data_IF_588151282686
#
_entry.id   IF_588151282686
#
_cell.length_a   1.000
_cell.length_b   1.000
_cell.length_c   1.000
_cell.angle_alpha   90.00
_cell.angle_beta   90.00
_cell.angle_gamma   90.00
#
_symmetry.space_group_name_H-M   'P 1'
#
loop_
_entity.id
_entity.type
_entity.pdbx_description
1 polymer ?
#
# COMPACT_ATOMS: atom_id res chain seq x y z
N UNK A 1 -13.46 25.16 1.49
CA UNK A 1 -13.23 26.85 0.65
C UNK A 1 -13.68 26.16 -0.60
N UNK A 2 -14.62 26.91 -1.93
CA UNK A 2 -14.42 26.31 -3.03
C UNK A 2 -12.74 27.31 -3.57
N UNK A 3 -12.71 26.18 -5.30
CA UNK A 3 -11.61 27.18 -5.94
C UNK A 3 -11.82 28.60 -6.21
N UNK A 4 -12.79 29.09 -6.53
CA UNK A 4 -13.35 30.55 -6.16
C UNK A 4 -12.80 31.35 -5.02
N UNK A 5 -13.20 30.78 -4.44
CA UNK A 5 -12.78 31.64 -2.49
C UNK A 5 -11.34 31.60 -2.49
N UNK A 6 -10.87 30.57 -3.01
CA UNK A 6 -9.10 30.61 -2.61
C UNK A 6 -8.55 31.06 -3.45
N UNK A 7 -9.01 31.77 -4.80
CA UNK A 7 -8.49 32.25 -5.51
C UNK A 7 -8.72 33.48 -5.19
N UNK A 8 -9.68 34.31 -4.99
CA UNK A 8 -10.11 35.34 -4.57
C UNK A 8 -9.05 35.60 -3.19
N UNK A 9 -9.68 35.21 -2.43
CA UNK A 9 -8.70 35.31 -1.32
C UNK A 9 -7.23 35.33 -1.02
N UNK A 10 -6.37 34.78 -2.21
CA UNK A 10 -4.96 35.06 -2.52
C UNK A 10 -4.67 36.19 -3.31
N UNK A 11 -5.39 36.31 -4.44
CA UNK A 11 -5.74 37.60 -4.88
C UNK A 11 -6.03 39.10 -4.04
N UNK A 12 -6.77 38.77 -2.83
CA UNK A 12 -6.84 40.03 -2.13
C UNK A 12 -5.53 39.95 -1.15
N UNK A 13 -4.78 39.20 -0.83
CA UNK A 13 -3.48 38.95 0.04
C UNK A 13 -2.40 39.52 -0.85
N UNK A 14 -2.67 39.26 -2.36
CA UNK A 14 -1.39 40.02 -2.99
C UNK A 14 -1.97 41.46 -3.44
N UNK A 15 -2.80 42.05 -3.26
CA UNK A 15 -3.14 43.27 -3.52
C UNK A 15 -2.90 43.86 -4.73
N UNK A 16 -3.26 42.59 -5.62
CA UNK A 16 -3.26 42.84 -7.23
C UNK A 16 -4.81 43.24 -7.44
N UNK A 17 -4.99 44.31 -8.72
CA UNK A 17 -6.13 44.76 -8.72
C UNK A 17 -7.09 43.80 -9.26
N UNK A 18 -8.28 43.15 -9.05
CA UNK A 18 -9.25 42.19 -9.05
C UNK A 18 -9.26 42.26 -10.57
N UNK A 19 -8.43 41.12 -10.86
CA UNK A 19 -9.32 40.56 -12.34
C UNK A 19 -10.16 40.13 -12.28
N UNK A 20 -10.93 39.73 -13.15
CA UNK A 20 -12.58 39.40 -12.73
C UNK A 20 -12.40 37.88 -12.25
N UNK A 21 -13.49 36.95 -10.74
CA UNK A 21 -13.52 36.63 -10.42
C UNK A 21 -13.18 35.73 -11.32
N UNK A 22 -13.63 35.01 -12.57
CA UNK A 22 -13.25 34.19 -13.64
C UNK A 22 -11.98 33.80 -13.56
N UNK A 23 -11.12 35.04 -13.84
CA UNK A 23 -9.48 34.57 -13.94
C UNK A 23 -8.73 34.60 -13.20
N UNK A 24 -9.29 34.93 -11.96
CA UNK A 24 -8.63 34.40 -11.41
C UNK A 24 -8.32 33.00 -10.55
N UNK A 25 -10.04 32.84 -10.81
CA UNK A 25 -10.23 31.40 -10.90
C UNK A 25 -9.31 30.19 -11.71
N UNK A 26 -9.18 30.62 -13.37
CA UNK A 26 -8.93 29.83 -14.23
C UNK A 26 -6.99 29.96 -13.99
N UNK A 27 -6.63 31.07 -13.28
CA UNK A 27 -5.69 30.70 -12.87
C UNK A 27 -4.78 29.94 -11.78
N UNK A 28 -5.81 30.24 -10.83
CA UNK A 28 -5.54 29.30 -9.56
C UNK A 28 -5.43 27.52 -10.45
N UNK A 29 -6.78 27.50 -10.92
CA UNK A 29 -7.12 25.70 -11.93
C UNK A 29 -5.64 25.73 -12.56
N UNK A 30 -4.88 26.70 -13.39
CA UNK A 30 -3.56 26.36 -13.93
C UNK A 30 -2.46 25.97 -13.15
N UNK A 31 -2.56 26.57 -11.87
CA UNK A 31 -1.66 26.51 -10.48
C UNK A 31 -1.77 24.91 -10.39
N UNK A 32 -2.86 24.62 -10.20
CA UNK A 32 -3.37 23.09 -9.55
C UNK A 32 -2.67 22.36 -10.63
N UNK A 33 -3.37 22.74 -12.06
CA UNK A 33 -2.82 21.80 -13.21
C UNK A 33 -1.24 21.58 -13.42
N UNK A 34 -0.64 22.49 -13.22
CA UNK A 34 0.70 22.41 -13.51
C UNK A 34 1.74 22.56 -12.44
N UNK A 35 1.19 22.95 -11.23
CA UNK A 35 2.51 23.49 -9.73
C UNK A 35 3.27 24.04 -9.98
N UNK A 36 2.99 24.93 -11.44
CA UNK A 36 4.14 26.13 -11.66
C UNK A 36 3.42 27.45 -11.49
N UNK A 37 3.74 28.40 -10.26
CA UNK A 37 3.21 29.84 -9.87
C UNK A 37 4.27 30.51 -9.53
N UNK A 38 4.02 31.82 -9.32
CA UNK A 38 5.38 32.77 -8.70
C UNK A 38 5.43 32.63 -7.05
N UNK A 39 6.65 32.61 -6.76
CA UNK A 39 7.15 32.54 -4.99
C UNK A 39 5.59 33.63 -4.14
N UNK A 40 5.57 34.52 -4.36
CA UNK A 40 4.39 35.58 -3.99
C UNK A 40 3.32 34.70 -4.06
N UNK A 41 2.50 34.10 -5.08
CA UNK A 41 0.87 33.73 -5.34
C UNK A 41 1.70 32.22 -4.45
N UNK A 42 2.56 31.41 -4.47
CA UNK A 42 2.67 30.08 -3.49
C UNK A 42 1.86 30.81 -1.94
N UNK A 43 3.22 32.11 -1.53
CA UNK A 43 2.69 32.74 -0.14
C UNK A 43 1.64 32.91 -0.18
N UNK A 44 0.62 33.62 -0.73
CA UNK A 44 -0.65 34.22 -0.71
C UNK A 44 -1.37 33.07 -0.61
N UNK A 45 -1.20 31.82 -1.60
CA UNK A 45 -2.11 30.95 -1.58
C UNK A 45 -2.00 29.91 0.03
N UNK A 46 -0.90 29.88 0.63
CA UNK A 46 -0.56 29.10 2.12
C UNK A 46 -1.34 30.43 2.70
N UNK A 47 -1.16 31.35 3.08
CA UNK A 47 -1.72 32.46 3.84
C UNK A 47 -3.66 32.30 3.42
N UNK A 48 -4.22 32.07 2.33
CA UNK A 48 -5.19 31.22 2.43
C UNK A 48 -5.92 30.28 2.46
N UNK A 49 -5.36 29.47 2.79
CA UNK A 49 -5.48 28.08 3.15
C UNK A 49 -4.88 27.62 4.39
N UNK A 50 -4.45 28.88 4.95
CA UNK A 50 -4.14 28.40 6.47
C UNK A 50 -2.84 27.52 6.54
N UNK A 51 -1.84 27.19 5.48
CA UNK A 51 -0.79 26.24 5.45
C UNK A 51 0.29 27.14 5.44
N UNK A 52 1.50 26.21 4.54
CA UNK A 52 2.93 27.37 4.90
C UNK A 52 2.82 26.99 3.27
N UNK A 53 3.97 27.16 2.52
CA UNK A 53 4.23 26.93 1.01
C UNK A 53 5.39 25.57 0.71
N UNK A 54 6.03 25.04 2.16
CA UNK A 54 6.22 23.88 2.17
C UNK A 54 5.11 22.57 1.95
N UNK A 55 3.85 22.80 2.54
CA UNK A 55 2.67 21.98 2.24
C UNK A 55 2.24 22.02 1.20
N UNK A 56 1.96 23.09 0.42
CA UNK A 56 1.68 23.12 -0.81
C UNK A 56 2.67 22.53 -1.56
N UNK A 57 3.80 22.52 -1.31
CA UNK A 57 4.68 22.05 -2.40
C UNK A 57 4.93 20.58 -2.25
N UNK A 58 3.95 20.04 -1.28
CA UNK A 58 3.88 18.44 -0.98
C UNK A 58 4.70 17.83 0.58
N UNK A 59 5.28 18.75 0.79
CA UNK A 59 5.78 18.34 2.31
C UNK A 59 4.71 18.34 3.35
N UNK A 60 5.55 17.83 4.71
CA UNK A 60 4.61 17.80 5.77
C UNK A 60 4.12 18.79 6.37
N UNK A 61 3.61 18.99 6.80
CA UNK A 61 3.00 20.09 7.89
C UNK A 61 3.58 19.84 8.84
N UNK A 62 4.33 21.34 9.56
CA UNK A 62 4.92 21.01 10.87
C UNK A 62 4.23 20.42 11.37
N UNK A 63 4.80 19.29 12.87
CA UNK A 63 3.96 18.40 13.49
C UNK A 63 3.63 19.48 14.62
N UNK A 64 2.35 19.52 14.98
CA UNK A 64 1.28 19.94 15.95
C UNK A 64 1.55 19.47 17.15
N UNK A 65 1.67 20.33 18.38
CA UNK A 65 1.81 19.43 19.37
C UNK A 65 1.66 18.23 19.34
N UNK A 66 2.78 17.31 19.94
CA UNK A 66 2.08 15.86 20.20
C UNK A 66 1.39 15.68 21.48
N UNK A 67 0.29 14.51 21.51
CA UNK A 67 -0.34 14.16 23.11
C UNK A 67 0.74 13.67 23.68
N UNK A 68 1.57 12.62 23.27
CA UNK A 68 2.18 11.75 23.44
C UNK A 68 3.80 12.91 24.10
N UNK A 69 4.43 13.47 23.14
CA UNK A 69 5.39 14.52 23.91
C UNK A 69 4.66 15.69 25.23
N UNK A 70 3.31 16.00 24.97
CA UNK A 70 2.44 16.46 25.99
C UNK A 70 2.84 15.75 27.38
N UNK A 71 2.16 14.67 26.80
CA UNK A 71 1.77 13.18 28.62
C UNK A 71 3.11 13.47 28.94
N UNK A 72 4.50 13.08 28.00
CA UNK A 72 5.50 13.04 28.57
C UNK A 72 6.52 13.99 29.35
N UNK A 73 5.83 15.15 28.99
CA UNK A 73 6.14 16.50 29.94
C UNK A 73 5.53 16.17 30.94
N UNK A 74 4.41 16.01 31.03
CA UNK A 74 3.50 15.92 32.51
C UNK A 74 4.04 15.10 33.37
N UNK A 75 4.35 14.06 32.75
CA UNK A 75 4.75 13.07 33.77
C UNK A 75 6.22 12.95 34.47
N UNK A 76 6.62 13.99 33.29
CA UNK A 76 8.65 13.94 34.34
C UNK A 76 8.16 15.23 35.07
N UNK A 77 7.45 16.04 34.31
CA UNK A 77 7.20 16.80 35.68
C UNK A 77 6.60 16.29 36.84
N UNK A 78 5.98 15.34 37.12
CA UNK A 78 4.93 14.89 38.35
C UNK A 78 6.34 14.03 38.63
N UNK A 79 6.61 13.52 37.96
CA UNK A 79 7.90 12.32 38.76
C UNK A 79 9.01 13.48 39.56
N UNK A 80 9.41 14.31 39.01
CA UNK A 80 10.18 15.11 39.64
C UNK A 80 9.29 16.63 40.51
N UNK A 81 8.54 16.43 40.44
CA UNK A 81 7.58 17.20 42.18
C UNK A 81 7.22 16.40 43.00
N UNK A 82 7.16 14.99 42.63
CA UNK A 82 6.58 14.19 43.55
C UNK A 82 4.98 14.50 43.40
N UNK A 83 4.44 15.01 43.06
CA UNK A 83 3.13 15.24 42.79
C UNK A 83 2.15 14.02 42.41
N UNK A 84 2.53 12.61 42.09
CA UNK A 84 1.33 11.87 41.70
C UNK A 84 2.14 10.89 42.09
N UNK A 85 1.67 10.52 43.28
CA UNK A 85 2.19 8.35 43.53
C UNK A 85 1.39 7.35 42.85
N UNK A 86 0.53 7.50 42.79
CA UNK A 86 -0.32 6.51 41.29
C UNK A 86 0.39 6.66 39.96
N UNK A 87 0.98 7.67 39.37
CA UNK A 87 1.93 7.62 38.08
C UNK A 87 3.26 6.97 38.82
N UNK A 88 3.86 6.94 39.65
CA UNK A 88 5.16 6.00 40.21
C UNK A 88 4.60 4.72 40.49
N UNK A 89 3.48 4.49 40.88
CA UNK A 89 3.30 3.14 40.86
C UNK A 89 2.91 2.13 39.88
N UNK A 90 2.29 3.15 38.97
CA UNK A 90 1.94 2.83 37.69
C UNK A 90 3.39 2.58 36.73
N UNK A 91 4.55 3.33 36.52
CA UNK A 91 5.54 2.76 36.33
C UNK A 91 6.30 1.52 36.93
N UNK A 92 6.31 1.61 38.09
CA UNK A 92 6.67 0.30 38.83
C UNK A 92 6.61 -0.50 38.44
N UNK A 93 4.99 -0.89 38.51
CA UNK A 93 4.24 -2.15 37.71
C UNK A 93 4.64 -2.63 36.29
N UNK A 94 4.43 -1.19 35.25
CA UNK A 94 5.13 -1.83 33.99
C UNK A 94 6.47 -2.36 33.96
N UNK A 95 7.61 -1.71 35.15
CA UNK A 95 8.92 -2.30 35.01
C UNK A 95 9.04 -3.44 35.23
N UNK A 96 8.15 -4.00 36.25
CA UNK A 96 8.05 -5.19 36.72
C UNK A 96 7.39 -6.00 35.59
N UNK A 97 6.67 -5.68 34.38
CA UNK A 97 5.90 -6.52 33.75
C UNK A 97 6.81 -6.68 32.76
N UNK A 98 7.19 -5.60 32.00
CA UNK A 98 8.35 -5.97 31.07
C UNK A 98 9.76 -7.22 31.55
N UNK A 99 9.38 -8.35 30.65
CA UNK A 99 10.20 -9.75 30.53
C UNK A 99 11.04 -9.58 29.41
N UNK A 100 12.68 -8.65 29.82
CA UNK A 100 13.21 -8.47 28.57
C UNK A 100 14.48 -7.25 28.85
N UNK A 101 15.11 -6.65 28.43
CA UNK A 101 16.22 -5.46 28.44
C UNK A 101 14.92 -4.30 28.79
N UNK A 102 15.72 -3.76 29.75
CA UNK A 102 14.65 -2.38 30.33
C UNK A 102 14.61 -1.24 29.37
N UNK A 103 13.69 -0.80 29.04
CA UNK A 103 13.07 0.27 28.15
C UNK A 103 14.40 1.64 28.28
N UNK A 104 15.02 2.04 27.57
CA UNK A 104 15.63 3.03 27.47
C UNK A 104 15.39 4.42 27.64
N UNK A 105 13.78 4.83 27.71
CA UNK A 105 13.15 5.52 28.13
C UNK A 105 11.83 5.18 28.69
N UNK A 106 11.57 4.42 30.03
CA UNK A 106 10.41 4.32 30.62
C UNK A 106 9.30 5.00 30.28
N UNK A 107 9.27 6.50 30.56
CA UNK A 107 8.08 7.61 30.65
C UNK A 107 7.86 7.60 29.23
N UNK A 108 8.50 8.05 28.18
CA UNK A 108 7.94 7.85 26.95
C UNK A 108 7.21 6.43 27.01
N UNK A 109 7.57 5.80 26.75
CA UNK A 109 6.50 4.15 26.39
C UNK A 109 5.38 4.28 26.86
N UNK A 110 5.33 4.54 28.36
CA UNK A 110 4.11 5.04 29.36
C UNK A 110 3.55 5.93 28.35
N UNK A 111 3.62 7.01 28.27
CA UNK A 111 3.31 8.25 27.84
C UNK A 111 2.74 7.83 26.45
N UNK A 112 3.29 6.83 25.95
CA UNK A 112 2.49 6.31 23.92
C UNK A 112 1.07 5.50 24.74
N UNK A 113 1.66 4.64 25.65
CA UNK A 113 0.20 4.00 26.27
C UNK A 113 -0.38 4.47 26.67
N UNK A 114 -0.48 5.16 27.35
CA UNK A 114 -1.37 5.96 28.14
C UNK A 114 -2.36 7.51 27.11
N UNK A 115 -1.88 7.72 25.82
CA UNK A 115 -2.18 8.14 24.65
C UNK A 115 -3.14 7.68 23.94
N UNK A 116 -2.80 5.98 24.07
CA UNK A 116 -3.83 5.23 23.27
C UNK A 116 -5.03 4.85 24.07
N UNK A 117 -4.70 4.95 25.11
CA UNK A 117 -5.77 4.99 26.50
C UNK A 117 -6.89 5.98 26.09
N UNK A 118 -6.34 7.03 25.94
CA UNK A 118 -6.82 8.85 26.41
C UNK A 118 -8.00 8.29 24.57
N UNK A 119 -7.05 8.07 23.70
CA UNK A 119 -7.87 8.17 22.29
C UNK A 119 -9.25 6.94 22.29
N UNK A 120 -8.70 5.88 22.60
CA UNK A 120 -9.51 4.94 22.72
C UNK A 120 -10.76 5.14 23.65
N UNK A 121 -10.77 5.76 24.86
CA UNK A 121 -11.64 6.41 25.77
C UNK A 121 -12.45 7.76 25.15
N UNK A 122 -12.70 7.59 24.15
CA UNK A 122 -13.19 9.28 23.41
C UNK A 122 -14.32 8.39 22.95
N UNK A 123 -14.19 7.01 22.29
CA UNK A 123 -15.31 6.72 21.49
C UNK A 123 -16.24 6.41 22.25
N UNK A 124 -15.93 5.82 23.68
CA UNK A 124 -16.98 5.27 24.65
C UNK A 124 -16.39 4.93 25.60
N UNK A 125 -16.57 5.97 27.06
CA UNK A 125 -15.73 4.93 28.12
C UNK A 125 -15.80 3.84 28.69
N UNK A 126 -15.33 2.96 29.08
CA UNK A 126 -15.35 1.79 30.17
C UNK A 126 -15.49 2.67 31.35
N UNK A 127 -16.23 2.31 32.30
CA UNK A 127 -16.97 2.54 33.32
C UNK A 127 -15.70 2.79 34.37
N UNK A 128 -15.31 4.26 34.29
CA UNK A 128 -14.33 4.49 36.10
C UNK A 128 -12.60 4.62 34.86
N UNK A 129 -12.50 4.65 33.34
CA UNK A 129 -11.20 4.72 33.03
C UNK A 129 -11.05 6.35 32.57
N UNK A 130 -12.09 6.66 32.90
CA UNK A 130 -11.88 8.62 32.84
C UNK A 130 -11.07 8.91 34.02
N UNK A 131 -11.84 8.35 35.41
CA UNK A 131 -11.55 8.54 36.47
C UNK A 131 -9.78 8.35 36.43
N UNK A 132 -9.49 7.24 36.01
CA UNK A 132 -8.38 6.62 36.33
C UNK A 132 -7.18 7.64 35.57
N UNK A 133 -7.85 7.84 34.52
CA UNK A 133 -6.72 8.84 33.76
C UNK A 133 -6.93 10.20 33.87
N UNK A 134 -7.48 10.91 34.50
CA UNK A 134 -7.41 12.10 35.52
C UNK A 134 -6.35 11.86 36.49
N UNK A 135 -7.08 11.09 37.49
CA UNK A 135 -5.38 11.12 38.49
C UNK A 135 -4.29 10.41 37.91
N UNK A 136 -4.11 9.57 37.31
CA UNK A 136 -3.06 9.31 36.56
C UNK A 136 -2.29 10.52 35.49
N UNK A 137 -2.25 11.30 35.15
CA UNK A 137 -2.62 12.40 34.28
C UNK A 137 -2.48 13.44 35.06
N UNK A 138 -3.09 14.21 36.00
CA UNK A 138 -3.52 15.07 36.73
C UNK A 138 -4.22 16.30 35.93
N UNK A 139 -4.37 15.69 34.58
CA UNK A 139 -4.82 16.68 33.84
C UNK A 139 -6.59 16.21 34.08
N UNK A 140 -7.49 17.21 33.60
CA UNK A 140 -8.65 17.93 33.94
C UNK A 140 -9.30 16.89 32.93
N UNK A 141 -10.86 16.71 32.74
CA UNK A 141 -11.87 15.86 31.75
C UNK A 141 -11.58 16.12 31.26
N UNK A 142 -11.89 17.79 30.86
CA UNK A 142 -11.68 18.46 30.07
C UNK A 142 -10.79 18.81 28.49
N UNK A 143 -9.32 18.22 29.39
CA UNK A 143 -8.53 18.49 28.81
C UNK A 143 -7.88 16.84 27.75
N UNK A 144 -8.32 16.08 28.74
CA UNK A 144 -8.59 14.18 28.05
C UNK A 144 -9.42 14.31 26.91
N UNK A 145 -10.73 14.92 27.29
CA UNK A 145 -11.96 14.67 26.25
C UNK A 145 -11.28 15.79 24.83
N UNK A 146 -10.51 16.76 25.20
CA UNK A 146 -9.87 17.30 23.60
C UNK A 146 -9.46 16.03 22.43
N UNK A 147 -10.53 16.85 21.18
CA UNK A 147 -10.05 16.27 20.28
C UNK A 147 -8.39 15.87 19.92
N UNK A 148 -7.86 15.15 20.28
CA UNK A 148 -6.48 14.86 20.29
C UNK A 148 -6.42 13.32 19.73
N UNK A 149 -5.96 13.07 18.42
CA UNK A 149 -5.68 11.84 17.85
C UNK A 149 -4.19 11.50 17.70
N UNK A 150 -4.06 10.14 18.10
CA UNK A 150 -2.60 9.40 17.01
C UNK A 150 -2.43 9.19 16.29
N UNK A 151 -4.02 8.15 16.38
CA UNK A 151 -3.87 7.41 15.26
C UNK A 151 -5.36 7.42 14.33
N UNK A 152 -6.15 8.29 15.06
CA UNK A 152 -7.36 8.72 14.50
C UNK A 152 -8.61 7.61 14.42
N UNK A 153 -9.75 8.06 14.46
CA UNK A 153 -11.08 7.06 14.40
C UNK A 153 -11.26 7.07 12.76
N UNK A 154 -11.92 5.65 12.50
CA UNK A 154 -11.88 5.21 10.89
C UNK A 154 -12.97 4.82 11.06
N UNK A 155 -14.46 5.75 10.27
CA UNK A 155 -15.60 4.31 10.10
C UNK A 155 -15.68 4.22 8.69
N UNK A 156 -15.57 2.90 8.72
CA UNK A 156 -15.58 1.79 7.69
C UNK A 156 -16.71 1.13 7.55
N UNK A 157 -17.13 1.13 5.95
CA UNK A 157 -18.87 0.39 5.89
C UNK A 157 -18.13 -0.65 4.53
N UNK A 158 -18.67 -1.56 4.27
CA UNK A 158 -18.66 -2.31 3.18
C UNK A 158 -20.16 -2.82 2.69
N UNK A 159 -19.95 -3.02 1.38
CA UNK A 159 -21.50 -3.51 0.99
C UNK A 159 -20.93 -4.83 -0.26
N UNK A 160 -20.85 -5.98 0.39
CA UNK A 160 -20.51 -7.08 -0.44
C UNK A 160 -21.42 -8.20 -0.65
N UNK A 161 -22.16 -8.36 -1.84
CA UNK A 161 -23.13 -8.97 -2.54
C UNK A 161 -24.52 -8.90 -1.66
N UNK A 162 -24.58 -7.56 -1.77
CA UNK A 162 -25.75 -7.08 -0.38
C UNK A 162 -25.78 -7.07 0.95
N UNK A 163 -24.54 -7.85 1.36
CA UNK A 163 -24.28 -7.63 2.91
C UNK A 163 -23.53 -6.35 2.75
N UNK A 164 -24.52 -5.80 4.69
CA UNK A 164 -24.00 -4.32 4.66
C UNK A 164 -22.74 -4.78 5.97
N UNK A 165 -21.98 -4.16 6.37
CA UNK A 165 -21.08 -4.14 7.43
C UNK A 165 -20.35 -2.65 7.62
N UNK A 166 -20.40 -2.23 8.76
CA UNK A 166 -19.55 -1.11 9.18
C UNK A 166 -19.10 -1.24 10.56
N UNK A 167 -17.84 -0.55 11.15
CA UNK A 167 -17.43 -0.59 12.13
C UNK A 167 -16.18 0.41 12.45
N UNK A 168 -16.25 0.80 13.35
CA UNK A 168 -15.17 1.86 13.96
C UNK A 168 -13.90 1.64 14.11
N UNK A 169 -13.00 1.60 13.43
CA UNK A 169 -11.49 0.78 13.60
C UNK A 169 -10.71 2.49 14.40
N UNK A 170 -9.47 1.51 14.17
CA UNK A 170 -8.63 2.67 15.22
C UNK A 170 -7.11 3.14 14.04
N UNK A 171 -6.77 3.80 13.63
CA UNK A 171 -5.66 4.31 12.73
C UNK A 171 -5.75 3.93 11.11
N UNK A 172 -5.59 4.96 10.36
CA UNK A 172 -5.49 4.54 9.10
C UNK A 172 -5.08 3.32 8.70
N UNK A 173 -3.85 2.48 8.90
CA UNK A 173 -3.47 1.48 8.62
C UNK A 173 -4.39 0.42 9.10
N UNK A 174 -5.36 0.19 10.26
CA UNK A 174 -6.60 -0.70 10.06
C UNK A 174 -7.32 -0.58 9.19
N UNK A 175 -7.63 0.30 8.35
CA UNK A 175 -8.66 0.02 7.11
C UNK A 175 -8.49 -0.59 6.00
N UNK A 176 -7.28 -0.57 5.64
CA UNK A 176 -6.52 -2.11 4.35
C UNK A 176 -7.00 -3.02 5.16
N UNK A 177 -6.89 -3.72 6.34
CA UNK A 177 -6.93 -4.92 6.94
C UNK A 177 -8.20 -5.20 6.84
N UNK A 178 -8.56 -3.83 7.87
CA UNK A 178 -10.63 -4.26 7.64
C UNK A 178 -11.38 -4.46 6.09
N UNK A 179 -11.08 -4.19 5.14
CA UNK A 179 -11.40 -4.28 4.10
C UNK A 179 -10.95 -5.74 3.45
N UNK A 180 -9.49 -6.44 3.67
CA UNK A 180 -9.18 -7.64 3.29
C UNK A 180 -9.91 -8.17 4.08
N UNK A 181 -9.67 -8.33 5.79
CA UNK A 181 -10.88 -9.41 6.38
C UNK A 181 -12.48 -9.35 6.18
N UNK A 182 -13.10 -7.95 5.57
CA UNK A 182 -14.31 -8.00 5.14
C UNK A 182 -14.30 -8.89 3.40
N UNK A 183 -13.44 -8.65 3.11
CA UNK A 183 -13.72 -9.66 1.77
C UNK A 183 -13.26 -11.17 2.39
N UNK A 184 -12.86 -11.54 3.13
CA UNK A 184 -12.53 -12.95 3.31
C UNK A 184 -13.52 -13.50 4.15
N UNK A 185 -13.89 -12.98 4.96
CA UNK A 185 -15.56 -13.60 5.71
C UNK A 185 -16.79 -13.47 5.01
N UNK A 186 -17.09 -12.23 4.09
CA UNK A 186 -18.21 -12.62 3.12
C UNK A 186 -18.36 -13.01 1.78
N UNK A 187 -16.83 -13.18 1.63
CA UNK A 187 -16.76 -13.65 0.59
C UNK A 187 -15.13 -14.33 -0.40
N UNK A 188 -15.40 -15.66 0.84
CA UNK A 188 -14.10 -16.18 0.83
C UNK A 188 -13.19 -16.68 -0.44
N UNK A 189 -14.20 -16.76 -1.87
CA UNK A 189 -13.94 -17.16 -2.72
C UNK A 189 -12.76 -16.43 -3.85
N UNK A 190 -12.97 -14.84 -3.10
CA UNK A 190 -12.44 -13.85 -3.70
C UNK A 190 -10.36 -14.09 -3.80
N UNK A 191 -10.12 -13.89 -4.57
CA UNK A 191 -10.21 -13.43 -5.98
C UNK A 191 -10.11 -14.83 -7.27
N UNK A 192 -10.10 -16.35 -6.45
CA UNK A 192 -9.85 -17.28 -7.12
C UNK A 192 -11.32 -18.24 -7.59
N UNK A 193 -12.37 -17.54 -7.28
CA UNK A 193 -13.83 -18.69 -7.08
C UNK A 193 -13.84 -18.46 -8.79
N UNK A 194 -14.60 -19.30 -9.24
CA UNK A 194 -14.65 -19.89 -10.62
C UNK A 194 -16.07 -18.69 -11.35
N UNK A 195 -16.10 -17.69 -10.93
CA UNK A 195 -17.43 -17.04 -11.46
C UNK A 195 -16.72 -15.73 -11.55
N UNK A 196 -14.96 -15.20 -11.14
CA UNK A 196 -14.65 -14.21 -11.83
C UNK A 196 -13.26 -14.53 -12.12
N UNK A 197 -13.00 -14.32 -13.60
CA UNK A 197 -12.25 -14.40 -14.11
C UNK A 197 -11.32 -13.36 -14.19
N UNK A 198 -11.34 -12.24 -13.85
CA UNK A 198 -11.34 -10.89 -13.93
C UNK A 198 -11.70 -9.98 -13.04
N UNK A 199 -10.64 -8.95 -12.40
CA UNK A 199 -11.12 -7.94 -11.17
C UNK A 199 -10.61 -6.56 -11.60
N UNK A 200 -11.60 -5.47 -11.24
CA UNK A 200 -10.93 -4.26 -11.37
C UNK A 200 -11.58 -3.53 -10.03
N UNK A 201 -10.28 -2.85 -9.87
CA UNK A 201 -10.68 -2.07 -8.31
C UNK A 201 -10.98 -0.57 -8.55
N UNK A 202 -11.35 0.18 -7.93
CA UNK A 202 -11.56 1.55 -8.52
C UNK A 202 -11.40 2.32 -6.98
N UNK A 203 -10.66 3.26 -7.01
CA UNK A 203 -10.26 4.42 -5.58
C UNK A 203 -11.16 5.98 -5.98
N UNK A 204 -11.51 5.98 -5.17
CA UNK A 204 -12.63 7.37 -5.48
C UNK A 204 -12.43 8.18 -4.38
N UNK A 205 -12.29 9.26 -4.47
CA UNK A 205 -12.54 10.55 -3.37
C UNK A 205 -13.25 11.74 -3.32
N UNK A 206 -14.15 11.57 -2.48
CA UNK A 206 -15.32 12.66 -2.08
C UNK A 206 -15.42 12.66 -0.65
N UNK A 207 -14.40 13.97 -0.71
CA UNK A 207 -14.42 14.25 0.58
C UNK A 207 -15.41 15.13 1.80
N UNK A 208 -15.57 14.43 2.85
CA UNK A 208 -14.24 13.50 3.04
C UNK A 208 -14.31 12.22 3.35
N UNK A 209 -15.27 11.47 2.07
CA UNK A 209 -15.26 10.20 2.29
C UNK A 209 -14.15 9.32 1.49
N UNK A 210 -13.78 8.89 1.33
CA UNK A 210 -13.01 7.74 0.51
C UNK A 210 -13.49 6.17 -0.18
N UNK A 211 -13.50 6.20 -1.26
CA UNK A 211 -14.30 4.47 -1.77
C UNK A 211 -13.52 3.66 -2.15
N UNK A 212 -13.30 2.77 -1.89
CA UNK A 212 -12.99 1.50 -2.87
C UNK A 212 -14.06 0.58 -3.36
N UNK A 213 -14.22 0.63 -4.82
CA UNK A 213 -14.95 -0.30 -5.65
C UNK A 213 -14.31 -1.49 -5.96
N UNK A 214 -14.64 -2.88 -5.97
CA UNK A 214 -14.37 -3.87 -6.81
C UNK A 214 -15.10 -4.31 -7.25
N UNK A 215 -14.72 -4.35 -8.92
CA UNK A 215 -15.91 -4.90 -9.98
C UNK A 215 -15.61 -5.66 -10.61
N UNK A 216 -16.41 -6.58 -11.27
CA UNK A 216 -15.94 -7.43 -12.13
C UNK A 216 -16.03 -6.52 -13.64
N UNK A 217 -15.10 -6.45 -14.74
CA UNK A 217 -15.30 -5.92 -16.00
C UNK A 217 -16.45 -6.84 -16.59
N UNK A 218 -16.86 -7.98 -16.75
CA UNK A 218 -17.76 -8.85 -17.59
C UNK A 218 -19.09 -9.04 -17.14
N UNK A 219 -19.33 -8.66 -15.85
CA UNK A 219 -20.70 -8.31 -14.62
C UNK A 219 -20.43 -7.18 -14.14
N UNK A 220 -21.00 -6.15 -14.55
CA UNK A 220 -20.90 -4.72 -13.86
C UNK A 220 -21.93 -5.31 -12.59
N UNK A 221 -23.00 -5.70 -12.38
CA UNK A 221 -23.70 -5.79 -11.61
C UNK A 221 -23.38 -6.72 -9.96
N UNK A 222 -21.86 -7.27 -10.37
CA UNK A 222 -21.30 -7.88 -9.13
C UNK A 222 -20.25 -6.93 -8.91
N UNK A 223 -20.61 -6.01 -8.38
CA UNK A 223 -20.05 -4.60 -7.35
C UNK A 223 -19.77 -4.98 -5.75
N UNK A 224 -18.94 -4.75 -4.72
CA UNK A 224 -18.71 -5.05 -3.84
C UNK A 224 -18.22 -3.00 -3.40
N UNK A 225 -18.85 -2.51 -2.41
CA UNK A 225 -18.04 -1.42 -2.63
C UNK A 225 -17.72 -1.21 -0.69
N UNK A 226 -16.46 -0.59 -0.43
CA UNK A 226 -15.96 0.26 0.42
C UNK A 226 -16.17 1.37 0.99
N UNK A 227 -16.41 1.84 2.04
CA UNK A 227 -16.75 3.44 2.10
C UNK A 227 -16.01 4.07 3.62
N UNK A 228 -15.02 5.02 3.28
CA UNK A 228 -14.21 4.67 5.28
C UNK A 228 -14.08 6.34 4.80
N UNK A 229 -14.26 7.15 6.14
CA UNK A 229 -14.34 8.39 7.14
C UNK A 229 -13.18 8.44 7.79
N UNK A 230 -12.62 9.61 8.29
CA UNK A 230 -11.97 9.70 9.72
C UNK A 230 -12.80 10.44 10.25
N UNK A 231 -12.70 9.69 11.67
CA UNK A 231 -14.15 10.76 11.90
C UNK A 231 -13.30 10.44 13.93
N UNK A 232 -14.05 12.21 14.27
CA UNK A 232 -13.15 12.79 15.67
C UNK A 232 -14.28 12.52 16.48
N UNK A 233 -14.13 11.76 17.44
CA UNK A 233 -15.55 12.17 18.65
C UNK A 233 -15.11 13.61 19.60
N UNK A 234 -16.64 13.49 19.78
CA UNK A 234 -16.91 15.06 20.83
C UNK A 234 -17.69 15.06 21.41
N UNK A 235 -17.91 15.95 22.68
CA UNK A 235 -19.34 15.74 23.48
C UNK A 235 -20.79 15.30 22.81
N UNK A 236 -20.26 15.90 21.57
CA UNK A 236 -21.87 16.15 21.04
C UNK A 236 -22.45 14.93 19.51
N UNK A 237 -20.51 13.86 19.89
CA UNK A 237 -21.14 13.09 19.00
C UNK A 237 -19.83 13.13 17.71
N UNK A 238 -19.91 12.14 17.10
CA UNK A 238 -18.76 11.46 15.89
C UNK A 238 -19.38 12.84 14.71
N UNK A 239 -17.95 13.62 14.41
CA UNK A 239 -17.72 14.33 13.37
C UNK A 239 -17.19 13.99 12.26
N UNK A 240 -17.34 13.52 11.12
CA UNK A 240 -16.79 13.20 10.03
C UNK A 240 -15.44 14.69 9.35
N UNK A 241 -14.19 14.19 9.57
CA UNK A 241 -13.46 15.03 8.89
C UNK A 241 -12.60 14.95 7.93
N UNK A 242 -11.53 15.68 7.40
CA UNK A 242 -11.16 15.28 6.01
C UNK A 242 -9.76 14.35 6.60
N UNK A 243 -9.11 13.13 5.59
CA UNK A 243 -7.77 12.87 5.72
C UNK A 243 -7.00 13.61 5.90
N UNK A 244 -6.24 13.71 6.99
CA UNK A 244 -4.72 14.37 6.89
C UNK A 244 -3.40 13.40 6.17
N UNK A 245 -2.43 14.42 5.83
CA UNK A 245 -1.12 14.22 5.19
C UNK A 245 -0.81 12.63 5.70
N UNK A 246 -1.09 12.44 7.01
CA UNK A 246 -0.21 11.47 7.57
C UNK A 246 -1.23 10.02 7.30
N UNK A 247 -2.55 10.12 7.24
CA UNK A 247 -3.18 9.25 6.78
C UNK A 247 -3.15 8.73 5.57
N UNK A 248 -3.11 9.64 4.46
CA UNK A 248 -2.76 9.92 3.11
C UNK A 248 -1.50 9.15 3.07
N UNK A 249 -0.49 9.45 4.07
CA UNK A 249 0.70 8.34 3.57
C UNK A 249 0.02 6.77 3.86
N UNK A 250 -0.22 6.46 4.76
CA UNK A 250 -0.26 5.59 5.28
C UNK A 250 -1.68 4.72 4.13
N UNK A 251 -2.54 4.98 3.92
CA UNK A 251 -3.97 4.67 3.10
C UNK A 251 -3.42 4.62 1.58
N UNK A 252 -2.52 5.47 1.41
CA UNK A 252 -2.48 5.27 -0.63
C UNK A 252 -1.87 3.99 -0.63
N UNK A 253 -0.68 4.22 -0.34
CA UNK A 253 -0.02 3.01 -0.23
C UNK A 253 0.00 1.65 -0.32
N UNK A 254 -0.77 1.34 0.81
CA UNK A 254 -1.42 0.37 1.62
C UNK A 254 -2.37 -0.71 1.18
N UNK A 255 -3.14 0.76 0.28
CA UNK A 255 -4.29 0.47 -0.34
C UNK A 255 -4.07 0.11 -1.48
N UNK A 256 -3.29 0.83 -2.43
CA UNK A 256 -2.71 0.25 -3.87
C UNK A 256 -1.93 -0.67 -3.93
N UNK A 257 -0.92 -1.20 -2.76
CA UNK A 257 -0.56 -2.14 -2.72
C UNK A 257 -1.28 -3.72 -2.61
N UNK A 258 -2.31 -3.81 -2.03
CA UNK A 258 -3.44 -4.61 -1.92
C UNK A 258 -4.44 -4.59 -3.00
N UNK A 259 -4.30 -3.30 -3.51
CA UNK A 259 -5.26 -3.39 -4.75
C UNK A 259 -4.58 -4.13 -6.35
N UNK A 260 -2.93 -4.23 -5.88
CA UNK A 260 -2.43 -4.55 -7.11
C UNK A 260 -2.19 -6.13 -7.03
N UNK A 261 -2.30 -6.93 -5.68
CA UNK A 261 -1.98 -7.81 -5.88
C UNK A 261 -3.09 -8.49 -6.14
N UNK A 262 -4.84 -7.90 -6.34
CA UNK A 262 -5.87 -8.61 -6.19
C UNK A 262 -6.67 -8.25 -7.31
N UNK A 263 -6.04 -7.37 -8.49
CA UNK A 263 -6.62 -6.87 -9.79
C UNK A 263 -5.69 -7.06 -10.42
N UNK A 264 -6.65 -6.20 -11.76
CA UNK A 264 -5.88 -6.75 -13.26
C UNK A 264 -5.95 -5.48 -13.56
N UNK A 265 -6.75 -4.60 -12.98
CA UNK A 265 -6.89 -2.98 -13.69
C UNK A 265 -7.30 -2.37 -12.53
N UNK A 266 -6.33 -1.34 -12.22
CA UNK A 266 -6.58 -0.39 -10.64
C UNK A 266 -6.79 1.09 -10.97
N UNK A 267 -7.45 1.65 -10.35
CA UNK A 267 -7.79 3.55 -11.20
C UNK A 267 -7.60 3.77 -9.66
N UNK A 268 -6.38 4.39 -9.70
CA UNK A 268 -6.45 5.50 -7.96
C UNK A 268 -6.79 6.39 -7.71
N UNK A 269 -6.71 6.87 -6.53
CA UNK A 269 -7.60 8.38 -6.21
C UNK A 269 -7.07 9.38 -7.14
N UNK A 270 -5.91 9.48 -8.19
CA UNK A 270 -5.66 10.22 -8.85
C UNK A 270 -6.73 10.36 -10.25
N UNK A 271 -7.21 8.95 -10.86
CA UNK A 271 -8.08 8.77 -11.24
C UNK A 271 -6.90 8.16 -12.51
N UNK A 272 -5.80 7.52 -12.23
CA UNK A 272 -5.36 7.15 -13.29
C UNK A 272 -5.65 5.60 -13.41
N UNK A 273 -6.12 5.24 -14.78
CA UNK A 273 -5.95 3.56 -14.56
C UNK A 273 -5.10 2.89 -15.00
N UNK A 274 -4.32 2.07 -14.60
CA UNK A 274 -3.13 1.35 -14.29
C UNK A 274 -3.22 -0.10 -14.47
N UNK A 275 -3.53 -0.76 -16.03
CA UNK A 275 -2.44 -0.64 -16.87
C UNK A 275 -3.12 0.01 -18.04
N UNK A 276 -2.72 0.83 -18.63
CA UNK A 276 -3.36 2.13 -19.32
C UNK A 276 -3.28 1.17 -20.62
N UNK A 277 -2.35 1.26 -21.13
CA UNK A 277 -2.33 -0.12 -22.53
C UNK A 277 -1.79 -1.56 -22.04
N UNK A 278 -2.74 -2.28 -22.54
CA UNK A 278 -2.44 -3.83 -22.41
C UNK A 278 -1.42 -4.35 -23.35
N UNK A 279 -1.33 -3.34 -24.84
CA UNK A 279 -0.21 -4.18 -25.87
C UNK A 279 0.87 -3.49 -25.38
N UNK A 280 1.20 -2.64 -24.46
CA UNK A 280 2.06 -1.90 -23.63
C UNK A 280 2.47 -3.38 -22.99
N UNK A 281 1.94 -3.80 -22.52
CA UNK A 281 2.02 -5.07 -21.46
C UNK A 281 3.58 -6.28 -21.59
N UNK A 282 4.68 -6.06 -20.43
CA UNK A 282 5.61 -7.11 -20.98
C UNK A 282 5.80 -7.82 -19.06
N UNK A 283 6.92 -8.93 -19.69
CA UNK A 283 7.45 -9.56 -18.48
C UNK A 283 8.67 -9.03 -18.17
N UNK A 284 9.04 -8.31 -17.34
CA UNK A 284 10.86 -7.80 -17.23
C UNK A 284 11.61 -8.83 -16.19
N UNK A 285 12.32 -9.31 -16.56
CA UNK A 285 13.14 -10.07 -15.90
C UNK A 285 14.43 -9.45 -14.88
N UNK A 286 14.55 -9.26 -13.76
CA UNK A 286 15.56 -8.61 -13.66
C UNK A 286 16.62 -9.44 -12.30
N UNK A 287 17.35 -9.29 -12.28
CA UNK A 287 18.50 -9.66 -10.96
C UNK A 287 18.17 -8.27 -9.85
N UNK A 288 18.20 -8.63 -8.62
CA UNK A 288 18.07 -8.07 -7.34
C UNK A 288 19.47 -7.75 -7.18
N UNK A 289 19.87 -6.51 -7.29
CA UNK A 289 21.39 -5.97 -6.43
C UNK A 289 20.66 -4.67 -5.39
N UNK A 290 21.84 -4.56 -4.34
CA UNK A 290 21.66 -3.66 -3.74
C UNK A 290 21.56 -2.31 -3.88
N UNK A 291 21.76 -2.18 -4.97
CA UNK A 291 21.44 -0.38 -5.19
C UNK A 291 20.40 -0.19 -6.48
N UNK A 292 20.30 -0.85 -6.93
CA UNK A 292 18.97 -1.04 -8.61
C UNK A 292 18.89 -2.76 -8.82
N UNK A 293 17.62 -2.88 -9.35
CA UNK A 293 17.52 -4.03 -10.02
C UNK A 293 18.05 -4.03 -11.19
N UNK A 294 19.00 -5.02 -11.68
CA UNK A 294 19.60 -5.50 -13.01
C UNK A 294 18.50 -5.32 -14.00
N UNK A 295 18.13 -4.78 -14.80
CA UNK A 295 17.90 -5.50 -16.21
C UNK A 295 18.16 -6.30 -17.32
N UNK A 296 17.45 -7.63 -16.73
CA UNK A 296 18.30 -8.47 -17.95
C UNK A 296 17.56 -8.68 -19.52
N UNK A 297 16.53 -9.09 -19.06
CA UNK A 297 15.32 -9.45 -20.25
C UNK A 297 13.68 -8.46 -20.37
N UNK A 298 13.43 -8.36 -21.29
CA UNK A 298 12.26 -7.78 -21.25
C UNK A 298 11.13 -8.86 -22.56
N UNK A 299 10.54 -9.29 -21.77
CA UNK A 299 9.81 -10.47 -22.62
C UNK A 299 8.01 -9.80 -23.01
N UNK A 300 7.79 -9.91 -24.85
CA UNK A 300 6.94 -9.00 -25.05
C UNK A 300 5.48 -10.10 -25.10
N UNK A 301 6.44 -11.42 -25.29
CA UNK A 301 5.56 -12.82 -25.77
C UNK A 301 4.95 -12.59 -27.45
N UNK A 302 4.01 -12.71 -27.54
CA UNK A 302 3.25 -12.73 -29.18
C UNK A 302 1.92 -11.74 -28.88
N UNK A 303 1.94 -11.03 -28.59
CA UNK A 303 0.96 -9.59 -28.19
C UNK A 303 0.98 -8.91 -29.29
N UNK A 304 1.95 -8.64 -30.21
CA UNK A 304 2.29 -7.91 -31.45
C UNK A 304 0.70 -8.50 -32.54
N UNK A 305 0.66 -9.80 -32.23
CA UNK A 305 0.03 -11.12 -33.35
C UNK A 305 -1.24 -10.45 -33.05
N UNK A 306 -2.22 -9.95 -31.87
CA UNK A 306 -3.37 -10.15 -31.56
C UNK A 306 -3.81 -8.70 -32.25
N UNK A 307 -5.04 -8.70 -33.60
CA UNK A 307 -5.70 -8.03 -33.53
C UNK A 307 -6.17 -6.89 -32.75
N UNK A 308 -6.69 -6.01 -32.98
CA UNK A 308 -7.43 -4.40 -32.32
C UNK A 308 -8.80 -4.83 -32.20
N UNK A 309 -9.18 -5.50 -32.63
CA UNK A 309 -10.48 -6.15 -31.93
C UNK A 309 -10.51 -7.35 -30.66
N UNK A 310 -9.61 -8.03 -30.91
CA UNK A 310 -9.46 -8.89 -29.96
C UNK A 310 -8.38 -8.29 -28.61
N UNK A 311 -8.23 -7.70 -28.71
CA UNK A 311 -7.51 -6.49 -27.45
C UNK A 311 -8.34 -5.94 -26.93
N UNK A 312 -9.54 -5.17 -27.55
CA UNK A 312 -10.47 -4.04 -27.17
C UNK A 312 -11.69 -5.19 -26.66
N UNK A 313 -11.90 -6.76 -27.28
CA UNK A 313 -12.82 -7.56 -26.69
C UNK A 313 -12.06 -7.71 -25.08
N UNK A 314 -11.09 -8.02 -24.82
CA UNK A 314 -10.44 -8.36 -23.85
C UNK A 314 -10.67 -7.34 -22.62
N UNK A 315 -10.68 -5.96 -23.21
CA UNK A 315 -10.61 -5.14 -21.92
C UNK A 315 -12.11 -5.18 -21.83
N UNK A 316 -13.25 -5.50 -22.53
CA UNK A 316 -14.71 -5.00 -22.46
C UNK A 316 -14.78 -6.16 -21.60
N UNK A 317 -14.39 -7.62 -22.07
CA UNK A 317 -14.52 -8.73 -21.65
C UNK A 317 -13.88 -9.05 -20.25
N UNK A 318 -13.14 -8.66 -19.84
CA UNK A 318 -12.23 -8.77 -18.85
C UNK A 318 -11.51 -10.02 -19.26
N UNK A 319 -10.48 -9.74 -19.80
CA UNK A 319 -9.39 -10.95 -20.73
C UNK A 319 -8.21 -10.53 -20.20
N UNK A 320 -7.73 -9.78 -18.89
CA UNK A 320 -6.39 -9.86 -18.92
C UNK A 320 -5.54 -10.89 -18.74
N UNK A 321 -5.98 -11.96 -17.67
CA UNK A 321 -5.42 -12.81 -17.60
C UNK A 321 -5.02 -14.29 -19.14
N UNK A 322 -5.66 -13.78 -19.49
CA UNK A 322 -5.56 -14.20 -21.21
C UNK A 322 -4.41 -14.07 -21.94
N UNK A 323 -4.77 -12.26 -21.52
CA UNK A 323 -3.13 -11.48 -21.98
C UNK A 323 -2.29 -12.28 -21.57
N UNK A 324 -1.74 -11.81 -20.25
CA UNK A 324 -0.24 -12.36 -19.55
C UNK A 324 -0.07 -13.71 -19.76
N UNK A 325 -0.86 -14.60 -20.57
CA UNK A 325 -1.10 -15.72 -20.65
C UNK A 325 -0.27 -16.34 -21.99
N UNK A 326 -0.47 -15.08 -22.97
CA UNK A 326 0.04 -14.50 -24.31
C UNK A 326 1.28 -14.11 -24.28
N UNK A 327 1.86 -13.42 -23.02
CA UNK A 327 2.89 -13.31 -23.10
C UNK A 327 3.71 -13.88 -21.91
N UNK A 328 3.19 -14.31 -21.04
CA UNK A 328 4.09 -15.61 -20.88
C UNK A 328 4.66 -16.61 -21.84
N UNK A 329 4.08 -16.86 -22.67
CA UNK A 329 4.22 -18.42 -23.91
C UNK A 329 5.82 -18.08 -24.49
N UNK A 330 6.15 -16.77 -24.64
CA UNK A 330 7.86 -16.77 -24.47
C UNK A 330 8.69 -16.25 -23.57
N UNK A 331 8.20 -16.85 -22.07
CA UNK A 331 8.54 -16.49 -21.14
C UNK A 331 10.06 -17.56 -21.02
N UNK A 332 9.86 -18.59 -21.51
CA UNK A 332 10.81 -19.50 -21.18
C UNK A 332 12.25 -19.67 -21.53
N UNK A 333 11.91 -19.36 -23.03
CA UNK A 333 13.20 -19.22 -23.88
C UNK A 333 13.88 -17.57 -23.76
N UNK A 334 13.40 -16.95 -22.81
CA UNK A 334 14.17 -15.37 -22.20
C UNK A 334 14.47 -16.07 -20.45
N UNK A 335 13.95 -16.88 -19.94
CA UNK A 335 14.59 -16.96 -18.57
C UNK A 335 15.78 -18.39 -18.88
N UNK A 336 15.56 -19.77 -20.07
CA UNK A 336 16.80 -20.67 -20.24
C UNK A 336 17.72 -19.91 -20.08
N UNK A 337 18.60 -19.08 -20.93
CA UNK A 337 19.98 -19.03 -21.09
C UNK A 337 20.55 -18.11 -19.71
N UNK A 338 19.39 -18.09 -18.68
CA UNK A 338 19.62 -16.91 -17.48
C UNK A 338 20.19 -18.23 -16.76
N UNK A 339 19.75 -20.05 -16.84
CA UNK A 339 20.21 -20.64 -15.88
C UNK A 339 20.92 -21.29 -16.11
N UNK A 340 21.94 -21.13 -17.12
CA UNK A 340 22.79 -22.50 -18.03
C UNK A 340 23.94 -22.56 -17.15
N UNK A 341 24.59 -21.55 -15.86
CA UNK A 341 25.39 -21.43 -15.07
C UNK A 341 25.26 -23.13 -14.16
N UNK A 342 24.04 -23.21 -13.73
CA UNK A 342 23.48 -24.19 -13.14
C UNK A 342 22.62 -25.42 -13.66
N UNK A 343 22.40 -26.38 -13.44
CA UNK A 343 21.77 -27.48 -13.90
C UNK A 343 20.40 -27.47 -12.94
N UNK A 344 19.51 -27.77 -14.14
CA UNK A 344 17.83 -27.02 -13.52
C UNK A 344 17.29 -27.97 -12.87
N UNK A 345 17.89 -28.85 -11.98
CA UNK A 345 17.38 -29.05 -10.55
C UNK A 345 17.44 -28.51 -9.72
N UNK A 346 18.66 -27.56 -9.40
CA UNK A 346 19.29 -26.62 -8.67
C UNK A 346 18.84 -24.98 -8.22
N UNK A 347 17.19 -25.25 -9.51
CA UNK A 347 17.05 -24.09 -9.53
C UNK A 347 15.38 -24.11 -8.69
N UNK A 348 14.97 -22.89 -8.28
CA UNK A 348 13.38 -22.99 -7.61
C UNK A 348 12.78 -21.84 -8.01
N UNK A 349 11.58 -22.10 -8.71
CA UNK A 349 10.75 -20.93 -8.91
C UNK A 349 9.57 -20.62 -7.99
N UNK A 350 9.34 -19.57 -7.24
CA UNK A 350 8.01 -19.71 -6.26
C UNK A 350 7.42 -18.41 -6.92
N UNK A 351 6.28 -18.25 -6.76
CA UNK A 351 5.36 -16.83 -6.34
C UNK A 351 5.84 -16.26 -5.21
N UNK A 352 6.03 -14.89 -5.24
CA UNK A 352 6.16 -13.79 -4.06
C UNK A 352 5.33 -13.17 -3.98
N UNK A 353 5.04 -12.90 -2.70
CA UNK A 353 3.94 -11.80 -2.63
C UNK A 353 4.54 -10.89 -1.57
N UNK A 354 5.33 -10.11 -2.06
CA UNK A 354 6.04 -8.86 -0.99
C UNK A 354 5.07 -8.01 -0.57
N UNK A 355 5.22 -7.68 0.68
CA UNK A 355 5.12 -6.01 1.21
C UNK A 355 4.92 -4.64 -0.24
N UNK A 356 5.59 -5.21 -1.05
CA UNK A 356 6.04 -4.41 -1.95
C UNK A 356 5.89 -4.52 -3.51
N UNK A 357 5.59 -5.77 -3.95
CA UNK A 357 5.34 -6.23 -5.03
C UNK A 357 4.59 -7.64 -4.73
N UNK A 358 3.57 -8.07 -6.54
CA UNK A 358 3.80 -9.98 -6.54
C UNK A 358 4.66 -9.74 -7.81
N UNK A 359 5.39 -10.81 -7.64
CA UNK A 359 6.13 -11.55 -8.42
C UNK A 359 6.32 -12.91 -8.71
N UNK A 360 7.40 -13.08 -9.61
CA UNK A 360 7.99 -14.84 -10.11
C UNK A 360 9.54 -14.40 -9.40
N UNK A 361 10.21 -14.99 -8.31
CA UNK A 361 11.20 -15.48 -7.84
C UNK A 361 11.83 -16.78 -8.20
N UNK A 362 12.78 -16.26 -9.33
CA UNK A 362 13.83 -17.77 -9.51
C UNK A 362 14.98 -17.87 -8.63
N UNK A 363 15.15 -18.84 -7.75
CA UNK A 363 16.30 -18.86 -6.94
C UNK A 363 17.14 -20.25 -6.88
N UNK A 364 18.41 -20.39 -7.16
CA UNK A 364 19.51 -21.67 -6.98
C UNK A 364 18.91 -21.82 -5.06
N UNK A 365 19.57 -23.00 -5.30
CA UNK A 365 18.37 -24.00 -3.93
C UNK A 365 19.83 -23.66 -2.92
N UNK A 366 19.34 -23.15 -1.78
CA UNK A 366 20.35 -22.96 -0.37
C UNK A 366 21.02 -23.87 -0.52
N UNK A 367 20.53 -24.94 -0.17
CA UNK A 367 21.72 -26.12 0.04
C UNK A 367 22.93 -25.90 -0.36
N UNK A 368 22.86 -25.71 -1.43
CA UNK A 368 24.14 -25.33 -2.64
C UNK A 368 24.85 -24.02 -1.77
N UNK A 369 24.54 -23.38 -1.65
CA UNK A 369 25.26 -22.36 -1.16
C UNK A 369 26.12 -22.78 0.33
N UNK A 370 25.32 -23.58 1.42
CA UNK A 370 25.83 -24.33 2.49
C UNK A 370 27.00 -24.77 2.30
N UNK A 371 27.06 -25.59 1.47
CA UNK A 371 28.36 -26.67 1.18
C UNK A 371 29.98 -26.19 1.44
N UNK A 372 30.21 -24.69 0.98
CA UNK A 372 31.21 -24.35 0.20
C UNK A 372 31.64 -23.04 1.33
N UNK A 373 30.56 -22.73 2.53
CA UNK A 373 30.66 -21.50 2.99
C UNK A 373 31.11 -22.03 4.53
N UNK A 374 32.42 -21.36 4.45
CA UNK A 374 33.48 -21.79 5.68
C UNK A 374 33.88 -19.87 6.35
N UNK A 375 32.87 -19.11 6.08
CA UNK A 375 32.94 -17.56 6.94
C UNK A 375 31.99 -17.55 7.93
N UNK A 376 32.74 -16.70 8.89
CA UNK A 376 31.92 -15.58 9.16
C UNK A 376 31.40 -14.34 9.09
N UNK A 377 30.13 -14.62 8.67
CA UNK A 377 29.49 -13.29 8.37
C UNK A 377 28.37 -13.62 7.70
N UNK A 378 27.17 -12.40 6.80
CA UNK A 378 26.11 -13.06 5.94
C UNK A 378 27.09 -13.39 5.08
N UNK A 379 25.94 -14.28 3.80
CA UNK A 379 26.51 -15.16 3.01
C UNK A 379 26.01 -13.83 1.72
N UNK A 380 26.97 -14.28 0.74
CA UNK A 380 26.28 -13.44 -0.17
C UNK A 380 25.16 -13.39 -1.09
N UNK A 381 24.71 -12.48 -1.51
CA UNK A 381 23.39 -12.19 -2.00
C UNK A 381 23.05 -13.88 -3.11
N UNK A 382 21.53 -14.19 -2.93
CA UNK A 382 21.20 -15.17 -3.70
C UNK A 382 21.38 -15.00 -5.18
N UNK A 383 22.06 -15.58 -6.28
CA UNK A 383 21.77 -15.83 -7.09
C UNK A 383 20.25 -16.05 -7.54
N UNK A 384 19.64 -14.88 -7.87
CA UNK A 384 18.22 -15.24 -8.13
C UNK A 384 17.80 -14.01 -9.27
N UNK A 385 16.53 -14.13 -9.89
CA UNK A 385 15.86 -13.75 -10.66
C UNK A 385 14.50 -12.82 -10.95
N UNK A 386 13.92 -12.33 -10.49
CA UNK A 386 12.52 -11.97 -10.39
C UNK A 386 11.82 -11.25 -11.42
N UNK A 387 10.72 -12.25 -12.23
CA UNK A 387 10.01 -11.45 -13.16
C UNK A 387 8.71 -10.55 -12.42
N UNK A 388 8.36 -9.54 -13.21
CA UNK A 388 7.22 -8.44 -12.65
C UNK A 388 6.50 -8.27 -13.92
N UNK A 389 5.49 -8.47 -13.71
CA UNK A 389 4.31 -7.85 -14.56
C UNK A 389 4.67 -6.28 -15.00
N UNK A 390 4.68 -5.16 -16.13
CA UNK A 390 5.33 -4.14 -16.15
C UNK A 390 4.83 -3.77 -17.53
N UNK A 391 4.34 -2.61 -17.59
CA UNK A 391 4.08 -1.61 -18.78
C UNK A 391 4.92 -1.19 -19.16
N UNK A 392 5.41 -0.66 -20.37
CA UNK A 392 6.06 -0.54 -20.92
C UNK A 392 5.76 1.25 -21.83
N UNK A 393 6.39 2.54 -21.11
CA UNK A 393 5.95 3.67 -21.45
C UNK A 393 6.63 4.17 -22.79
N UNK A 394 6.15 5.22 -23.34
CA UNK A 394 6.38 6.22 -24.64
C UNK A 394 7.76 5.94 -24.55
N UNK A 395 8.02 6.98 -23.34
CA UNK A 395 9.86 7.50 -23.17
C UNK A 395 10.51 5.97 -23.14
N UNK A 396 10.14 4.99 -22.96
CA UNK A 396 10.71 3.21 -23.02
C UNK A 396 10.81 2.90 -21.86
N UNK A 397 10.75 3.47 -20.57
CA UNK A 397 10.60 3.24 -19.63
C UNK A 397 9.78 2.33 -19.00
N UNK A 398 10.07 1.19 -18.31
CA UNK A 398 8.69 0.41 -17.62
C UNK A 398 7.80 1.27 -15.94
N UNK A 399 6.57 0.60 -15.76
CA UNK A 399 5.84 1.18 -14.96
C UNK A 399 5.25 0.05 -14.49
N UNK A 400 5.44 -0.23 -13.06
CA UNK A 400 4.56 -1.84 -12.19
C UNK A 400 3.14 -1.58 -12.55
N UNK A 401 2.31 -2.48 -13.02
CA UNK A 401 0.91 -2.48 -12.86
C UNK A 401 0.24 -3.99 -12.33
N UNK A 402 -0.75 -3.63 -11.53
CA UNK A 402 -1.28 -4.60 -10.83
C UNK A 402 -1.40 -6.77 -11.92
N UNK A 403 -1.05 -7.07 -10.40
CA UNK A 403 -0.67 -8.51 -11.14
C UNK A 403 -1.04 -9.42 -10.26
N UNK A 404 -2.30 -9.76 -10.52
CA UNK A 404 -3.16 -10.87 -8.96
C UNK A 404 -2.12 -12.16 -9.07
N UNK A 405 -1.97 -12.36 -7.76
CA UNK A 405 -1.51 -13.16 -6.91
C UNK A 405 -1.68 -14.74 -7.77
N UNK A 406 -3.33 -15.28 -7.91
CA UNK A 406 -3.11 -16.15 -8.81
C UNK A 406 -3.15 -16.36 -9.93
N UNK A 407 -3.14 -15.14 -10.96
CA UNK A 407 -2.25 -15.07 -12.39
C UNK A 407 -0.75 -15.21 -12.28
N UNK A 408 0.16 -14.81 -10.72
CA UNK A 408 1.30 -15.19 -11.03
C UNK A 408 1.45 -16.36 -10.47
N UNK A 409 0.70 -17.13 -9.42
CA UNK A 409 0.74 -18.36 -9.06
C UNK A 409 0.86 -19.45 -11.06
N UNK A 410 -0.11 -19.08 -11.43
CA UNK A 410 -0.23 -20.07 -12.25
C UNK A 410 0.73 -20.12 -13.32
N UNK A 411 1.25 -18.84 -13.45
CA UNK A 411 2.95 -18.81 -14.78
C UNK A 411 4.03 -19.22 -13.89
N UNK A 412 4.12 -19.28 -12.40
CA UNK A 412 5.29 -19.58 -12.00
C UNK A 412 4.98 -21.01 -12.13
N UNK A 413 3.73 -21.65 -12.05
CA UNK A 413 3.42 -23.22 -11.91
C UNK A 413 3.85 -23.82 -13.19
N UNK A 414 3.60 -23.12 -14.44
CA UNK A 414 4.01 -23.46 -15.73
C UNK A 414 5.54 -23.15 -16.06
N UNK A 415 6.59 -22.21 -15.44
CA UNK A 415 7.34 -21.76 -15.26
C UNK A 415 8.30 -23.42 -14.96
N UNK A 416 7.71 -23.71 -13.68
CA UNK A 416 8.40 -24.89 -12.48
C UNK A 416 8.20 -26.01 -13.50
N UNK A 417 7.06 -26.11 -14.12
CA UNK A 417 7.27 -27.89 -14.86
C UNK A 417 7.89 -27.92 -15.91
N UNK A 418 8.15 -26.62 -16.92
CA UNK A 418 8.97 -26.24 -17.96
C UNK A 418 10.43 -26.30 -17.38
N UNK A 419 10.57 -26.22 -16.39
CA UNK A 419 12.13 -26.00 -15.56
C UNK A 419 12.12 -27.71 -15.05
N UNK A 420 11.10 -28.61 -14.70
CA UNK A 420 11.21 -30.17 -14.19
C UNK A 420 11.58 -30.68 -15.77
N UNK A 421 11.20 -30.27 -16.53
CA UNK A 421 10.92 -30.94 -17.82
C UNK A 421 12.46 -31.03 -18.58
N UNK A 422 12.92 -29.54 -18.69
CA UNK A 422 14.24 -29.60 -19.03
C UNK A 422 15.30 -30.55 -17.62
N UNK A 423 15.15 -30.38 -16.61
CA UNK A 423 16.07 -31.35 -15.68
C UNK A 423 15.93 -32.55 -16.07
N UNK A 424 14.58 -33.06 -16.24
CA UNK A 424 14.09 -34.61 -17.19
C UNK A 424 15.25 -34.96 -17.71
N UNK A 425 15.02 -34.18 -18.85
CA UNK A 425 15.66 -34.00 -20.38
C UNK A 425 17.70 -34.02 -20.01
N UNK A 426 17.98 -33.36 -19.50
CA UNK A 426 19.60 -33.14 -18.77
C UNK A 426 20.07 -34.40 -18.09
N UNK A 427 19.13 -35.20 -17.43
CA UNK A 427 19.29 -36.54 -17.41
C UNK A 427 19.02 -37.47 -17.95
N UNK A 428 18.34 -37.61 -18.65
CA UNK A 428 18.35 -38.75 -19.88
C UNK A 428 19.52 -38.59 -20.75
N UNK A 429 20.03 -37.26 -21.25
CA UNK A 429 20.95 -36.98 -22.01
C UNK A 429 22.29 -37.43 -21.68
N UNK A 430 22.70 -37.67 -19.85
CA UNK A 430 23.90 -38.12 -19.28
C UNK A 430 23.41 -39.74 -18.99
N UNK A 431 22.02 -40.25 -19.35
CA UNK A 431 22.05 -41.92 -19.19
C UNK A 431 22.76 -42.56 -20.12
N UNK A 432 24.16 -43.74 -20.21
CA UNK A 432 24.86 -44.39 -21.00
C UNK A 432 23.97 -45.39 -21.83
N UNK A 433 23.39 -44.75 -22.99
CA UNK A 433 22.98 -45.56 -24.06
C UNK A 433 23.03 -47.09 -23.69
N UNK A 434 22.18 -47.99 -23.77
CA UNK A 434 22.28 -49.09 -23.18
C UNK A 434 22.69 -49.89 -24.33
N UNK A 435 24.13 -49.88 -24.59
CA UNK A 435 24.60 -50.91 -25.57
C UNK A 435 23.61 -52.36 -25.97
N UNK A 436 22.60 -52.47 -27.32
CA UNK A 436 21.79 -53.63 -27.29
C UNK A 436 22.81 -54.57 -27.18
N UNK A 437 22.65 -55.77 -26.84
CA UNK A 437 23.68 -56.93 -27.13
C UNK A 437 23.66 -57.47 -28.40
N UNK A 438 24.61 -57.95 -28.74
CA UNK A 438 25.16 -58.48 -29.80
C UNK A 438 24.36 -59.47 -30.07
N UNK A 439 23.57 -59.67 -31.52
CA UNK A 439 23.10 -61.10 -31.79
C UNK A 439 23.98 -62.43 -32.22
#
# INVERSE_FOLDING_TARGET
>A
MTQAQVAQRAHELLKKPLATADTATKHYQKIERTGRTSQAMADALAKALNTTVNVLQGNAPDKGPSLIESLERQFRHQLETGASPVLQEALAQEALAQRGDPDPDPVRTFAEEVAKRIEYMQLGPPRDELARLVELTGWTEAELMRPMSIDGHWFVMSTIHGVRRSEIVLGADHVPHWIQYSIQDDWPDFPGGSIWSDCVITMREELPWLHVEVQSPSIPALRNTFSFVRCSPTPSGLHWTNPSWRDRFWLDDSLRKWAFTHANFVVGFDGQRVPSDMRALRLLIERPDHDDDEQLAVVKGNLEELSDDVIDNFKGEGQHDLVVSWIASGLWEAVKPLLHDWPADQWHVKSDTCIVDTCIVISLDDSIRWKDWSGRGAPPPSVGYRLRLVEQLDDGKFRRVPWRRSSVELIAERLRKRLSEEAERNRASKAPQAALPPA
#
